data_IF_863392990383
#
_entry.id   IF_863392990383
#
_cell.length_a   1.000
_cell.length_b   1.000
_cell.length_c   1.000
_cell.angle_alpha   90.00
_cell.angle_beta   90.00
_cell.angle_gamma   90.00
#
_symmetry.space_group_name_H-M   'P 1'
#
loop_
_entity.id
_entity.type
_entity.pdbx_description
1 polymer ?
#
# COMPACT_ATOMS: atom_id res chain seq x y z
N UNK A 1 13.82 0.26 6.24
CA UNK A 1 14.21 0.44 4.79
C UNK A 1 12.82 1.24 4.03
N UNK A 2 12.82 1.69 3.01
CA UNK A 2 12.16 2.78 2.69
C UNK A 2 11.60 2.64 1.24
N UNK A 3 10.08 2.18 1.05
CA UNK A 3 10.07 1.82 -0.71
C UNK A 3 8.88 2.70 -0.71
N UNK A 4 8.97 2.51 -2.64
CA UNK A 4 7.65 3.02 -3.43
C UNK A 4 6.51 2.08 -2.94
N UNK A 5 4.87 2.66 -3.01
CA UNK A 5 3.78 1.73 -2.67
C UNK A 5 2.76 2.36 -3.38
N UNK A 6 2.56 1.56 -4.31
CA UNK A 6 1.28 1.64 -5.28
C UNK A 6 -0.05 0.65 -5.33
N UNK A 7 -1.47 1.13 -4.78
CA UNK A 7 -2.50 0.30 -4.95
C UNK A 7 -3.16 0.52 -5.77
N UNK A 8 -4.55 -0.42 -6.15
CA UNK A 8 -5.55 -0.25 -7.19
C UNK A 8 -6.61 -0.65 -6.16
N UNK A 9 -7.76 0.33 -5.93
CA UNK A 9 -9.03 -0.24 -5.18
C UNK A 9 -10.22 -0.11 -6.11
N UNK A 10 -10.43 -1.87 -5.99
CA UNK A 10 -11.94 -1.70 -6.46
C UNK A 10 -12.82 -2.91 -5.77
N UNK A 11 -13.92 -2.61 -5.72
CA UNK A 11 -15.24 -3.45 -5.00
C UNK A 11 -14.80 -3.88 -3.37
N UNK A 12 -14.43 -2.61 -2.50
CA UNK A 12 -13.87 -3.13 -1.20
C UNK A 12 -12.85 -4.10 -0.99
N UNK A 13 -11.97 -3.81 -2.16
CA UNK A 13 -10.53 -4.50 -2.37
C UNK A 13 -9.63 -3.38 -2.69
N UNK A 14 -8.26 -3.72 -2.03
CA UNK A 14 -6.84 -2.71 -2.17
C UNK A 14 -6.19 -4.06 -2.71
N UNK A 15 -5.64 -3.81 -3.93
CA UNK A 15 -4.22 -4.33 -4.79
C UNK A 15 -3.04 -3.87 -4.29
N UNK A 16 -2.42 -4.05 -3.18
CA UNK A 16 -0.93 -3.50 -3.03
C UNK A 16 0.13 -4.05 -3.46
N UNK A 17 1.38 -3.04 -3.93
CA UNK A 17 2.17 -3.64 -4.05
C UNK A 17 3.10 -2.40 -4.17
N UNK A 18 4.71 -3.00 -3.27
CA UNK A 18 5.37 -2.21 -2.61
C UNK A 18 7.01 -2.81 -3.98
N UNK A 19 7.66 -1.09 -3.74
CA UNK A 19 8.90 -1.94 -5.17
C UNK A 19 9.76 -0.85 -4.69
N UNK A 20 11.27 -1.19 -4.58
CA UNK A 20 12.58 -0.85 -4.15
C UNK A 20 13.24 -0.13 -5.27
N UNK A 21 13.56 0.65 -5.64
CA UNK A 21 14.85 0.68 -6.38
C UNK A 21 13.62 0.61 -8.25
N UNK A 22 12.47 0.45 -8.43
CA UNK A 22 11.59 -0.09 -9.11
C UNK A 22 11.95 -2.02 -9.49
N UNK A 23 12.05 -2.51 -8.45
CA UNK A 23 12.07 -4.12 -8.02
C UNK A 23 11.06 -3.83 -6.95
N UNK A 24 9.92 -4.77 -7.70
CA UNK A 24 8.61 -5.95 -6.79
C UNK A 24 9.31 -6.45 -5.94
N UNK A 25 9.10 -5.95 -4.48
CA UNK A 25 9.39 -6.56 -3.44
C UNK A 25 8.22 -7.42 -2.33
N UNK A 26 6.88 -6.98 -2.92
CA UNK A 26 5.98 -7.75 -1.97
C UNK A 26 4.58 -7.10 -2.75
N UNK A 27 3.62 -8.09 -3.10
CA UNK A 27 2.27 -7.66 -3.28
C UNK A 27 1.35 -8.44 -2.44
N UNK A 28 0.50 -7.42 -2.21
CA UNK A 28 -0.54 -7.79 -1.34
C UNK A 28 -2.27 -7.95 -1.78
N UNK A 29 -3.19 -8.99 -1.56
CA UNK A 29 -4.12 -8.48 -1.89
C UNK A 29 -5.56 -8.43 -0.64
N UNK A 30 -5.99 -6.69 -0.02
CA UNK A 30 -6.46 -6.39 1.30
C UNK A 30 -7.29 -6.32 1.09
N UNK A 31 -8.36 -6.84 2.02
CA UNK A 31 -10.03 -6.66 1.48
C UNK A 31 -10.23 -5.38 2.73
N UNK A 32 -10.38 -4.06 2.24
CA UNK A 32 -10.27 -2.85 2.84
C UNK A 32 -11.53 -1.97 2.75
N UNK A 33 -11.82 -1.49 3.43
CA UNK A 33 -13.40 -0.44 2.95
C UNK A 33 -12.52 0.90 2.79
N UNK A 34 -11.48 1.22 3.61
CA UNK A 34 -10.82 2.76 3.47
C UNK A 34 -9.42 2.27 3.82
N UNK A 35 -8.33 3.44 3.51
CA UNK A 35 -7.37 3.13 3.33
C UNK A 35 -6.40 3.03 4.65
N UNK A 36 -6.88 3.29 5.80
CA UNK A 36 -6.71 3.20 7.34
C UNK A 36 -6.91 1.42 7.44
N UNK A 37 -7.48 0.79 6.62
CA UNK A 37 -7.55 -0.65 7.23
C UNK A 37 -6.09 -1.31 6.50
N UNK A 38 -6.04 -0.88 5.12
CA UNK A 38 -4.67 -1.34 4.26
C UNK A 38 -3.54 -1.11 4.85
N UNK A 39 -3.32 0.03 5.84
CA UNK A 39 -2.66 0.55 6.50
C UNK A 39 -1.97 -0.60 8.02
N UNK A 40 -3.19 -0.68 8.59
CA UNK A 40 -3.39 -1.55 9.78
C UNK A 40 -3.05 -2.94 9.40
N UNK A 41 -3.42 -3.56 8.22
CA UNK A 41 -3.45 -4.71 7.65
C UNK A 41 -1.53 -4.93 7.25
N UNK A 42 -1.04 -3.82 6.94
CA UNK A 42 0.31 -3.97 6.33
C UNK A 42 1.22 -3.38 7.87
N UNK A 43 0.80 -3.05 8.59
CA UNK A 43 1.52 -3.43 10.19
C UNK A 43 1.60 -4.73 10.21
N UNK A 44 0.99 -5.41 10.28
CA UNK A 44 1.15 -7.03 10.79
C UNK A 44 2.53 -7.42 10.01
N UNK A 45 2.45 -7.15 8.81
CA UNK A 45 2.96 -7.50 7.70
C UNK A 45 4.90 -6.79 7.90
N UNK A 46 4.96 -6.17 8.91
CA UNK A 46 5.74 -5.45 9.10
C UNK A 46 6.21 -3.74 8.53
N UNK A 47 5.46 -3.20 8.12
CA UNK A 47 5.48 -2.35 6.82
C UNK A 47 4.16 -1.15 7.71
N UNK A 48 4.62 0.20 7.29
CA UNK A 48 4.22 1.33 7.71
C UNK A 48 4.03 1.81 6.44
N UNK A 49 2.78 2.07 5.67
CA UNK A 49 2.73 2.69 4.25
C UNK A 49 0.98 3.75 4.45
N UNK A 50 1.82 4.42 3.56
CA UNK A 50 1.26 6.42 3.46
C UNK A 50 0.95 5.54 2.18
N UNK A 51 -0.80 5.88 1.80
CA UNK A 51 -1.12 5.81 0.73
C UNK A 51 -1.74 7.55 0.51
N UNK A 52 -1.78 7.82 -0.80
CA UNK A 52 -2.18 9.00 -0.96
C UNK A 52 -3.32 8.68 -2.62
N UNK A 53 -4.51 9.36 -2.54
CA UNK A 53 -5.29 9.15 -3.61
C UNK A 53 -4.97 9.72 -5.12
N UNK A 54 -4.22 9.18 -6.04
CA UNK A 54 -3.49 10.08 -7.50
C UNK A 54 -4.44 11.05 -8.13
N UNK A 55 -5.93 10.89 -8.00
CA UNK A 55 -7.19 10.81 -8.69
C UNK A 55 -8.07 11.55 -7.98
N UNK A 56 -8.92 12.33 -7.90
CA UNK A 56 -10.58 12.52 -7.23
C UNK A 56 -11.36 11.34 -7.82
N UNK A 57 -11.69 10.95 -7.09
CA UNK A 57 -12.41 9.76 -7.41
C UNK A 57 -11.91 8.24 -8.54
N UNK A 58 -10.58 8.57 -8.77
CA UNK A 58 -9.93 7.19 -9.13
C UNK A 58 -9.91 6.10 -8.28
N UNK A 59 -9.92 4.96 -8.42
CA UNK A 59 -9.39 3.55 -8.41
C UNK A 59 -7.51 3.58 -7.65
N UNK A 60 -7.02 4.61 -8.27
CA UNK A 60 -5.57 4.23 -7.66
C UNK A 60 -4.64 5.30 -6.45
N UNK A 61 -4.13 4.69 -5.79
CA UNK A 61 -3.44 5.05 -4.74
C UNK A 61 -2.13 4.89 -4.92
N UNK A 62 -1.06 5.73 -4.42
CA UNK A 62 0.42 5.87 -4.62
C UNK A 62 0.91 6.40 -3.29
N UNK A 63 2.35 6.19 -2.66
CA UNK A 63 2.98 7.17 -1.71
C UNK A 63 4.36 5.93 -0.96
N UNK A 64 4.07 5.48 -0.04
CA UNK A 64 5.58 5.49 0.41
C UNK A 64 5.26 4.04 1.15
N UNK A 65 6.24 3.13 1.38
CA UNK A 65 6.10 1.98 2.62
C UNK A 65 7.26 1.67 3.24
N UNK A 66 7.25 1.80 4.40
CA UNK A 66 8.61 2.29 5.52
C UNK A 66 8.73 0.17 6.34
N UNK A 67 9.38 -0.28 6.25
CA UNK A 67 9.64 -1.03 6.89
C UNK A 67 10.96 -0.42 8.04
N UNK A 68 10.55 -0.39 9.40
CA UNK A 68 11.82 -0.12 10.45
C UNK A 68 12.67 -1.58 10.71
N UNK A 69 13.59 -1.24 10.21
CA UNK A 69 15.25 -2.58 10.69
C UNK A 69 14.86 -2.66 12.36
N UNK A 70 14.45 -3.72 12.60
CA UNK A 70 14.54 -4.31 14.04
C UNK A 70 16.45 -4.38 14.27
#
# INVERSE_FOLDING_TARGET
>A
MQADATGDYSDGVMRLEISHGGVLIGRWVIRARRVSDVQRAMLVEGWRVELRKTTAGGSRWRGRATRPQQ
#
